data_IF_657708840255
#
_entry.id   IF_657708840255
#
_cell.length_a   1.000
_cell.length_b   1.000
_cell.length_c   1.000
_cell.angle_alpha   90.00
_cell.angle_beta   90.00
_cell.angle_gamma   90.00
#
_symmetry.space_group_name_H-M   'P 1'
#
loop_
_entity.id
_entity.type
_entity.pdbx_description
1 polymer ?
#
# COMPACT_ATOMS: atom_id res chain seq x y z
N UNK A 1 -10.88 8.47 13.61
CA UNK A 1 -10.39 9.64 12.55
C UNK A 1 -9.79 8.80 11.84
N UNK A 2 -9.36 9.59 10.41
CA UNK A 2 -8.66 9.17 9.40
C UNK A 2 -7.89 10.29 8.74
N UNK A 3 -6.61 10.01 8.82
CA UNK A 3 -5.17 11.11 8.60
C UNK A 3 -4.95 11.18 7.57
N UNK A 4 -4.55 12.09 6.36
CA UNK A 4 -3.45 11.76 5.60
C UNK A 4 -2.39 12.67 5.75
N UNK A 5 -1.14 11.45 5.74
CA UNK A 5 0.24 12.56 5.51
C UNK A 5 0.62 12.33 4.13
N UNK A 6 0.82 14.16 3.45
CA UNK A 6 1.34 13.88 1.99
C UNK A 6 2.65 14.66 1.70
N UNK A 7 3.52 14.21 1.26
CA UNK A 7 4.65 15.00 0.60
C UNK A 7 4.28 15.87 -0.60
N UNK A 8 5.09 16.86 -0.29
CA UNK A 8 4.28 18.15 -0.95
C UNK A 8 5.31 18.59 -1.96
N UNK A 9 5.33 18.53 -3.52
CA UNK A 9 6.27 19.01 -3.99
C UNK A 9 5.89 19.84 -5.31
N UNK A 10 6.58 19.78 -6.56
CA UNK A 10 6.06 21.21 -7.85
C UNK A 10 4.17 20.87 -8.09
N UNK A 11 3.62 20.03 -7.79
CA UNK A 11 2.14 19.27 -8.44
C UNK A 11 1.40 19.60 -7.43
N UNK A 12 0.42 20.48 -7.35
CA UNK A 12 -0.63 20.07 -6.14
C UNK A 12 -1.67 19.26 -6.83
N UNK A 13 -2.22 18.97 -7.63
CA UNK A 13 -2.81 18.56 -7.83
C UNK A 13 -3.26 16.46 -7.60
N UNK A 14 -2.24 15.91 -7.53
CA UNK A 14 -1.51 14.85 -7.25
C UNK A 14 -1.77 14.57 -5.60
N UNK A 15 -1.87 15.48 -4.89
CA UNK A 15 -2.37 15.23 -3.51
C UNK A 15 -3.61 15.75 -3.34
N UNK A 16 -4.21 16.46 -3.82
CA UNK A 16 -5.89 17.31 -3.90
C UNK A 16 -6.46 15.61 -4.75
N UNK A 17 -6.46 15.03 -5.30
CA UNK A 17 -6.65 13.41 -5.84
C UNK A 17 -6.19 12.49 -5.27
N UNK A 18 -5.17 12.58 -4.46
CA UNK A 18 -5.24 11.32 -3.32
C UNK A 18 -5.85 11.48 -2.03
N UNK A 19 -6.42 12.97 -1.70
CA UNK A 19 -7.49 13.24 -1.32
C UNK A 19 -8.77 12.81 -0.81
N UNK A 20 -8.82 13.36 -2.58
CA UNK A 20 -10.24 12.57 -2.93
C UNK A 20 -10.54 11.12 -3.49
N UNK A 21 -9.41 10.57 -3.68
CA UNK A 21 -9.73 8.89 -3.47
C UNK A 21 -9.45 8.59 -2.25
N UNK A 22 -9.25 9.04 -0.73
CA UNK A 22 -9.83 8.18 0.08
C UNK A 22 -11.19 8.78 1.16
N UNK A 23 -11.90 8.27 1.33
CA UNK A 23 -12.72 8.16 2.15
C UNK A 23 -12.89 8.58 3.56
N UNK A 24 -13.51 9.42 4.01
CA UNK A 24 -13.37 10.29 5.39
C UNK A 24 -12.55 11.20 5.95
N UNK A 25 -11.62 11.36 5.19
CA UNK A 25 -10.50 12.01 5.73
C UNK A 25 -10.49 13.07 6.35
N UNK A 26 -10.33 13.42 7.90
CA UNK A 26 -10.94 14.21 9.19
C UNK A 26 -9.35 15.44 8.93
N UNK A 27 -8.33 14.77 8.75
CA UNK A 27 -7.37 15.76 9.00
C UNK A 27 -6.12 15.45 7.90
N UNK A 28 -5.43 16.40 7.31
CA UNK A 28 -3.95 16.73 6.38
C UNK A 28 -3.03 16.83 6.96
N UNK A 29 -1.98 16.39 6.69
CA UNK A 29 -0.41 17.10 7.06
C UNK A 29 0.25 17.14 5.94
N UNK A 30 0.52 17.93 5.64
CA UNK A 30 1.08 17.99 4.32
C UNK A 30 2.73 18.85 4.85
N UNK A 31 3.51 18.07 4.15
CA UNK A 31 5.04 17.67 4.00
C UNK A 31 5.86 18.03 3.04
N UNK A 32 5.64 19.31 2.77
CA UNK A 32 6.86 20.56 1.89
C UNK A 32 8.31 20.32 2.15
N UNK A 33 8.92 20.41 1.35
CA UNK A 33 10.56 20.63 1.20
C UNK A 33 10.98 22.17 1.70
N UNK A 34 11.14 22.19 2.42
CA UNK A 34 12.03 23.85 2.19
C UNK A 34 12.82 23.92 0.84
N UNK A 35 12.77 25.37 0.40
CA UNK A 35 12.88 25.86 -0.57
C UNK A 35 14.79 25.39 -0.52
N UNK A 36 15.33 25.50 -1.94
CA UNK A 36 16.66 24.88 -1.44
C UNK A 36 17.84 26.15 -1.71
N UNK A 37 16.80 27.52 -1.81
CA UNK A 37 17.63 28.57 -1.26
C UNK A 37 17.95 28.72 0.42
N UNK A 38 17.23 27.95 0.92
CA UNK A 38 17.43 27.63 2.22
C UNK A 38 17.92 26.49 3.54
N UNK A 39 18.43 25.83 2.08
CA UNK A 39 19.05 24.19 2.60
C UNK A 39 20.29 23.86 2.02
N UNK A 40 20.90 24.88 0.92
CA UNK A 40 21.90 24.37 -0.02
C UNK A 40 22.79 25.84 -0.08
N UNK A 41 24.18 25.73 -0.26
CA UNK A 41 25.25 26.64 -1.09
C UNK A 41 24.66 27.67 -2.05
N UNK A 42 24.61 28.45 -2.11
CA UNK A 42 24.40 29.58 -3.31
C UNK A 42 24.82 29.05 -4.70
N UNK A 43 26.39 28.64 -4.28
CA UNK A 43 26.94 27.90 -5.53
C UNK A 43 26.83 26.75 -5.97
N UNK A 44 26.12 25.93 -5.39
CA UNK A 44 25.16 24.87 -5.48
C UNK A 44 24.23 24.95 -6.59
N UNK A 45 23.41 25.91 -6.42
CA UNK A 45 22.16 26.26 -6.81
C UNK A 45 22.09 26.64 -8.63
N UNK A 46 22.06 25.55 -9.22
CA UNK A 46 22.09 26.08 -10.86
C UNK A 46 21.11 27.60 -11.29
N UNK A 47 22.19 28.42 -11.62
CA UNK A 47 21.10 29.30 -11.78
C UNK A 47 19.74 29.04 -13.16
N UNK A 48 18.78 29.53 -13.53
CA UNK A 48 18.04 29.82 -14.82
C UNK A 48 16.82 28.80 -14.48
N UNK A 49 16.45 27.56 -13.96
CA UNK A 49 15.20 26.91 -13.93
C UNK A 49 14.65 27.98 -12.61
N UNK A 50 13.11 27.59 -13.21
CA UNK A 50 12.41 28.50 -11.82
C UNK A 50 12.07 27.28 -10.60
N UNK A 51 12.73 27.04 -9.98
CA UNK A 51 12.30 26.10 -9.11
C UNK A 51 10.97 26.50 -8.31
N UNK A 52 10.12 25.22 -8.42
CA UNK A 52 8.84 25.50 -7.72
C UNK A 52 9.00 25.76 -5.94
N UNK A 53 8.35 26.44 -5.42
CA UNK A 53 8.34 27.03 -3.95
C UNK A 53 7.26 25.56 -3.50
N UNK A 54 8.14 24.71 -2.89
CA UNK A 54 7.21 23.32 -2.50
C UNK A 54 6.17 24.01 -0.79
N UNK A 55 6.64 24.70 -0.02
CA UNK A 55 5.70 25.62 1.09
C UNK A 55 4.66 26.20 0.28
N UNK A 56 5.00 27.50 -0.33
CA UNK A 56 3.88 28.31 -0.94
C UNK A 56 2.71 26.65 -1.58
N UNK A 57 2.72 26.06 -2.41
CA UNK A 57 2.47 25.18 -3.07
C UNK A 57 1.75 24.37 -1.55
N UNK A 58 2.01 24.26 -0.33
CA UNK A 58 1.18 23.55 0.54
C UNK A 58 0.19 24.23 1.27
N UNK A 59 0.81 26.11 0.98
CA UNK A 59 -0.04 26.87 2.04
C UNK A 59 -1.52 26.99 0.60
N UNK A 60 -1.13 27.10 -0.53
CA UNK A 60 -2.40 27.01 -1.56
C UNK A 60 -3.55 25.60 -1.48
N UNK A 61 -2.80 24.82 -1.46
CA UNK A 61 -3.33 23.65 -0.99
C UNK A 61 -3.95 23.40 0.44
N UNK A 62 -3.27 24.06 1.35
CA UNK A 62 -4.21 24.01 2.60
C UNK A 62 -5.51 24.80 2.55
N UNK A 63 -5.91 25.68 1.80
CA UNK A 63 -6.78 26.25 1.83
C UNK A 63 -7.76 25.45 0.95
N UNK A 64 -7.41 25.34 -0.05
CA UNK A 64 -8.54 23.94 -1.05
C UNK A 64 -9.20 23.12 0.24
N UNK A 65 -8.19 22.30 0.72
CA UNK A 65 -8.84 21.27 2.06
C UNK A 65 -9.02 21.40 3.05
N UNK A 66 -9.10 22.67 3.21
CA UNK A 66 -9.75 23.25 4.36
C UNK A 66 -11.44 23.46 4.08
N UNK A 67 -11.63 24.17 2.61
CA UNK A 67 -13.06 24.44 1.71
C UNK A 67 -13.43 22.70 1.90
N UNK A 68 -12.84 21.99 1.83
CA UNK A 68 -13.24 20.13 1.87
C UNK A 68 -13.64 20.16 3.27
N UNK A 69 -13.07 20.70 4.57
CA UNK A 69 -13.74 20.07 5.52
C UNK A 69 -12.51 19.81 6.53
N UNK A 70 -11.33 19.29 6.20
CA UNK A 70 -10.42 18.69 6.59
C UNK A 70 -9.91 19.94 7.65
N UNK A 71 -9.44 18.96 8.50
CA UNK A 71 -7.86 19.97 9.35
C UNK A 71 -6.72 19.73 8.37
N UNK A 72 -5.98 20.88 8.23
CA UNK A 72 -4.95 20.79 7.55
C UNK A 72 -3.81 21.75 8.64
N UNK A 73 -2.41 20.78 8.57
CA UNK A 73 -1.22 21.53 8.80
C UNK A 73 0.06 21.19 7.99
N UNK A 74 0.68 22.03 8.40
CA UNK A 74 2.06 22.09 7.35
C UNK A 74 3.25 21.70 8.46
N UNK A 75 4.07 20.86 7.99
CA UNK A 75 4.99 20.59 8.23
C UNK A 75 6.29 20.83 7.53
N UNK A 76 7.53 21.70 7.60
CA UNK A 76 8.60 21.67 6.65
C UNK A 76 9.39 20.80 6.87
N UNK A 77 10.30 20.61 6.28
CA UNK A 77 11.66 19.55 6.16
C UNK A 77 12.99 20.09 5.04
N UNK A 78 13.77 19.58 5.38
CA UNK A 78 15.22 19.58 4.79
C UNK A 78 15.21 18.63 3.73
N UNK A 79 14.42 18.59 1.92
CA UNK A 79 13.99 17.38 1.28
C UNK A 79 15.56 16.93 0.90
N UNK A 80 16.47 17.60 1.41
CA UNK A 80 17.99 17.15 0.88
C UNK A 80 18.48 16.05 2.05
N UNK A 81 17.93 15.81 3.74
CA UNK A 81 18.37 15.61 4.84
C UNK A 81 17.59 14.56 4.64
N UNK A 82 17.77 13.35 4.78
CA UNK A 82 17.24 11.97 4.60
C UNK A 82 16.87 11.32 5.72
N UNK A 83 17.76 11.80 7.08
CA UNK A 83 17.25 11.32 8.60
C UNK A 83 15.96 12.17 9.02
N UNK A 84 16.62 13.73 9.05
CA UNK A 84 15.38 14.05 9.21
C UNK A 84 14.13 14.27 8.60
N UNK A 85 13.95 14.25 7.40
CA UNK A 85 12.66 13.54 6.75
C UNK A 85 11.97 12.37 7.18
N UNK A 86 13.03 10.91 7.17
CA UNK A 86 12.33 9.91 7.87
C UNK A 86 11.91 10.25 9.67
N UNK A 87 12.71 11.32 10.23
CA UNK A 87 12.16 11.32 11.74
C UNK A 87 10.56 11.90 11.70
N UNK A 88 11.09 12.68 11.30
CA UNK A 88 9.87 13.94 11.16
C UNK A 88 8.70 13.18 10.48
N UNK A 89 8.53 12.61 9.38
CA UNK A 89 7.49 11.91 9.28
C UNK A 89 6.91 10.66 10.56
N UNK A 90 8.24 10.25 11.24
CA UNK A 90 7.28 8.91 12.05
C UNK A 90 6.91 9.72 12.87
N UNK A 91 7.34 10.81 13.65
CA UNK A 91 6.71 11.45 14.89
C UNK A 91 5.64 11.95 14.43
N UNK A 92 5.59 12.69 12.86
CA UNK A 92 4.01 13.21 12.75
C UNK A 92 2.83 11.93 12.93
N UNK A 93 3.48 10.55 12.58
CA UNK A 93 2.70 9.23 12.46
C UNK A 93 2.31 8.82 14.17
N UNK A 94 3.36 8.92 14.92
CA UNK A 94 3.92 9.03 16.19
C UNK A 94 2.70 9.50 17.29
N UNK A 95 2.31 11.14 16.82
CA UNK A 95 1.59 11.82 17.34
C UNK A 95 -0.12 11.34 17.66
N UNK A 96 -0.29 11.28 16.50
CA UNK A 96 -1.69 10.77 16.56
C UNK A 96 -2.44 9.42 17.17
N UNK A 97 -3.34 9.79 17.48
CA UNK A 97 -4.25 9.19 18.87
C UNK A 97 -4.70 7.56 18.26
N UNK A 98 -3.97 6.55 19.28
CA UNK A 98 -4.06 5.11 19.04
C UNK A 98 -5.35 4.69 18.10
N UNK A 99 -5.39 3.90 17.36
CA UNK A 99 -6.14 3.57 16.48
C UNK A 99 -7.05 4.46 14.99
N UNK A 100 -5.86 5.54 14.73
CA UNK A 100 -5.85 6.48 14.04
C UNK A 100 -6.17 5.88 12.49
N UNK A 101 -6.81 5.52 11.56
CA UNK A 101 -6.33 5.16 10.56
C UNK A 101 -5.74 6.32 9.16
N UNK A 102 -4.38 6.05 9.54
CA UNK A 102 -3.24 6.78 8.78
C UNK A 102 -2.84 5.87 7.27
N UNK A 103 -3.17 7.21 6.71
CA UNK A 103 -2.55 6.84 5.48
C UNK A 103 -1.26 7.78 4.70
N UNK A 104 -0.37 7.22 3.77
CA UNK A 104 0.55 8.23 3.28
C UNK A 104 0.56 8.34 1.72
N UNK A 105 0.40 9.52 1.63
CA UNK A 105 0.68 9.72 -0.43
C UNK A 105 1.75 10.27 -0.36
N UNK A 106 3.03 9.52 -1.49
CA UNK A 106 4.27 9.76 -1.27
C UNK A 106 4.51 10.12 -2.88
N UNK A 107 3.13 10.42 -3.52
CA UNK A 107 3.17 11.10 -4.88
C UNK A 107 3.80 12.56 -4.76
N UNK A 108 3.91 13.19 -4.32
CA UNK A 108 4.70 14.51 -4.37
C UNK A 108 6.03 14.97 -3.40
N UNK A 109 6.50 15.60 -3.66
CA UNK A 109 8.12 16.50 -3.22
C UNK A 109 9.05 16.07 -3.76
N UNK A 110 10.76 16.31 -3.38
CA UNK A 110 11.73 15.25 -3.76
C UNK A 110 11.54 13.71 -3.84
N UNK A 111 11.73 12.84 -4.90
CA UNK A 111 12.44 11.80 -4.41
C UNK A 111 12.95 10.99 -2.84
N UNK A 112 13.44 12.20 -2.58
CA UNK A 112 14.51 11.88 -1.14
C UNK A 112 13.50 11.63 -0.17
N UNK A 113 12.31 12.34 -0.47
CA UNK A 113 11.25 12.88 0.64
C UNK A 113 10.46 11.53 0.32
N UNK A 114 10.14 11.43 -0.84
CA UNK A 114 9.29 10.47 -1.21
C UNK A 114 9.54 8.88 -0.28
N UNK A 115 10.93 8.92 -1.01
CA UNK A 115 11.62 7.23 -0.28
C UNK A 115 11.66 7.20 1.44
N UNK A 116 12.15 8.82 1.88
CA UNK A 116 12.07 8.43 3.57
C UNK A 116 10.55 8.39 3.90
N UNK A 117 10.13 9.05 3.46
CA UNK A 117 8.07 8.75 4.25
C UNK A 117 7.56 7.57 3.69
N UNK A 118 8.12 6.28 2.47
CA UNK A 118 7.94 5.63 2.33
C UNK A 118 8.35 4.37 3.84
N UNK A 119 9.52 4.55 3.45
CA UNK A 119 10.48 4.28 3.81
C UNK A 119 9.73 4.23 5.67
N UNK A 120 9.01 5.36 6.35
CA UNK A 120 8.32 5.65 7.69
C UNK A 120 7.15 4.85 7.89
N UNK A 121 6.31 5.03 6.66
CA UNK A 121 5.19 4.06 6.56
C UNK A 121 5.31 3.05 6.41
N UNK A 122 5.77 2.20 6.33
CA UNK A 122 6.59 0.90 6.09
C UNK A 122 7.49 0.55 7.94
N UNK A 123 7.78 1.09 8.15
CA UNK A 123 8.46 1.32 9.68
C UNK A 123 7.26 1.54 10.66
N UNK A 124 6.46 1.96 10.61
CA UNK A 124 5.29 2.60 11.64
C UNK A 124 4.14 1.49 10.78
N UNK A 125 3.79 0.83 10.42
CA UNK A 125 2.76 0.05 9.58
C UNK A 125 1.48 0.71 9.03
N UNK A 126 1.84 1.67 8.13
CA UNK A 126 0.55 2.68 8.19
C UNK A 126 0.72 2.35 6.61
N UNK A 127 -0.58 2.79 5.56
CA UNK A 127 -0.75 2.49 4.31
C UNK A 127 -0.09 3.12 3.66
N UNK A 128 0.62 3.16 2.65
CA UNK A 128 1.00 3.97 1.37
C UNK A 128 0.54 4.18 0.05
N UNK A 129 0.55 4.91 -0.49
CA UNK A 129 -0.12 5.00 -2.12
C UNK A 129 0.90 5.91 -2.81
N UNK A 130 0.68 5.95 -3.67
CA UNK A 130 0.92 7.08 -4.77
C UNK A 130 -0.26 6.96 -5.82
N UNK A 131 -0.24 8.37 -6.28
CA UNK A 131 -1.49 8.56 -7.60
C UNK A 131 -0.86 8.84 -9.13
N UNK A 132 -0.96 7.78 -9.98
CA UNK A 132 -0.48 7.72 -11.24
C UNK A 132 -1.49 8.33 -12.05
N UNK A 133 -1.08 9.43 -12.98
CA UNK A 133 -1.69 10.31 -13.49
C UNK A 133 -1.86 9.24 -14.77
N UNK A 134 -2.44 9.26 -15.68
CA UNK A 134 -2.80 8.36 -17.67
C UNK A 134 -3.96 9.38 -17.85
N UNK A 135 -3.71 9.14 -19.12
CA UNK A 135 -5.13 10.01 -19.76
C UNK A 135 -6.16 9.46 -19.66
N UNK A 136 -6.42 7.65 -19.03
CA UNK A 136 -8.04 7.37 -19.19
C UNK A 136 -8.09 7.86 -17.96
N UNK A 137 -7.31 8.61 -16.98
CA UNK A 137 -8.52 8.93 -15.93
C UNK A 137 -6.84 8.38 -14.37
N UNK A 138 -6.93 9.28 -13.36
CA UNK A 138 -6.09 9.28 -12.41
C UNK A 138 -6.05 7.45 -11.64
N UNK A 139 -5.33 6.79 -11.13
CA UNK A 139 -5.13 5.70 -10.51
C UNK A 139 -4.82 5.74 -9.21
N UNK A 140 -5.24 5.89 -8.39
CA UNK A 140 -4.15 5.70 -6.80
C UNK A 140 -4.13 4.05 -7.05
N UNK A 141 -2.86 3.98 -6.63
CA UNK A 141 -1.68 2.73 -6.32
C UNK A 141 -1.08 2.77 -5.06
N UNK A 142 -1.70 1.30 -4.30
CA UNK A 142 -1.09 1.58 -3.00
C UNK A 142 0.09 1.04 -3.37
N UNK A 143 1.16 1.00 -2.32
CA UNK A 143 2.20 0.66 -2.39
C UNK A 143 2.29 -0.60 -1.10
N UNK A 144 3.24 -1.85 -1.37
CA UNK A 144 3.07 -3.25 -0.56
C UNK A 144 4.18 -2.33 0.97
N UNK A 145 3.47 -2.55 2.02
CA UNK A 145 3.86 -2.48 3.15
C UNK A 145 3.82 -3.32 4.00
N UNK A 146 5.24 -4.52 3.89
CA UNK A 146 4.97 -5.40 4.14
C UNK A 146 5.59 -5.55 6.01
N UNK A 147 4.42 -6.21 6.56
CA UNK A 147 4.85 -6.05 7.85
C UNK A 147 6.21 -7.02 8.16
N UNK A 148 6.97 -6.50 9.04
CA UNK A 148 8.79 -7.00 9.30
C UNK A 148 8.14 -8.11 9.86
N UNK A 149 7.77 -8.25 10.88
CA UNK A 149 7.40 -9.67 12.03
C UNK A 149 6.99 -10.83 11.49
N UNK A 150 6.41 -10.63 10.33
CA UNK A 150 5.67 -11.69 9.38
C UNK A 150 6.40 -12.93 8.94
N UNK A 151 8.00 -12.23 8.55
CA UNK A 151 9.21 -12.92 7.64
C UNK A 151 9.85 -13.92 9.38
N UNK A 152 9.68 -13.51 10.33
CA UNK A 152 10.14 -14.32 11.31
C UNK A 152 9.02 -15.26 12.36
N UNK A 153 7.52 -14.60 12.07
CA UNK A 153 6.66 -14.98 12.68
C UNK A 153 5.39 -16.32 12.04
N UNK A 154 5.78 -16.19 10.86
CA UNK A 154 4.79 -17.38 10.08
C UNK A 154 4.81 -18.60 10.22
N UNK A 155 3.91 -19.16 10.74
CA UNK A 155 4.26 -20.84 10.63
C UNK A 155 4.62 -21.53 9.12
N UNK A 156 4.68 -22.68 9.17
CA UNK A 156 5.68 -23.22 8.10
C UNK A 156 4.16 -24.00 7.12
N UNK A 157 3.11 -24.29 7.70
CA UNK A 157 1.89 -24.48 6.98
C UNK A 157 1.41 -23.19 6.08
N UNK A 158 1.87 -21.67 6.59
CA UNK A 158 1.33 -20.63 6.58
C UNK A 158 2.17 -20.54 5.32
N UNK A 159 3.42 -20.24 5.09
CA UNK A 159 4.77 -20.14 4.10
C UNK A 159 4.63 -21.42 2.80
N UNK A 160 3.51 -22.66 3.33
CA UNK A 160 3.31 -23.65 2.02
C UNK A 160 1.66 -22.99 1.21
N UNK A 161 1.28 -22.49 2.17
CA UNK A 161 0.21 -22.54 1.48
C UNK A 161 0.09 -20.90 0.43
N UNK A 162 1.03 -19.72 1.10
CA UNK A 162 1.31 -18.52 0.19
C UNK A 162 2.40 -19.29 -0.89
N UNK A 163 3.42 -20.09 -0.70
CA UNK A 163 4.18 -20.79 -1.78
C UNK A 163 3.14 -21.44 -3.05
N UNK A 164 2.28 -22.68 -2.68
CA UNK A 164 1.33 -23.05 -3.53
C UNK A 164 0.37 -21.64 -4.36
N UNK A 165 -0.02 -21.05 -3.78
CA UNK A 165 -0.84 -20.02 -4.48
C UNK A 165 -0.13 -19.47 -5.12
N UNK A 166 0.95 -18.81 -4.91
CA UNK A 166 2.25 -18.41 -5.91
C UNK A 166 2.49 -19.34 -6.99
N UNK A 167 2.22 -20.15 -6.64
CA UNK A 167 2.77 -21.15 -7.91
C UNK A 167 1.34 -21.54 -8.84
N UNK A 168 0.29 -21.50 -8.39
CA UNK A 168 -1.24 -21.66 -9.19
C UNK A 168 -1.40 -19.84 -9.64
N UNK A 169 -1.07 -19.09 -8.88
CA UNK A 169 -1.05 -17.92 -9.74
C UNK A 169 -0.58 -17.59 -10.94
N UNK A 170 0.92 -17.91 -11.05
CA UNK A 170 2.02 -18.20 -12.08
C UNK A 170 1.13 -18.99 -13.66
N UNK A 171 0.42 -20.08 -13.38
CA UNK A 171 -0.20 -20.70 -14.17
C UNK A 171 -1.35 -20.02 -15.04
N UNK A 172 -1.70 -18.91 -14.30
CA UNK A 172 -3.27 -18.00 -14.91
C UNK A 172 -2.68 -17.15 -16.25
N UNK A 173 -3.21 -17.08 -17.39
CA UNK A 173 -2.74 -15.99 -18.70
C UNK A 173 -3.50 -14.56 -18.75
N UNK A 174 -4.54 -14.62 -17.31
CA UNK A 174 -4.39 -12.97 -16.98
C UNK A 174 -4.54 -12.64 -15.93
N UNK A 175 -5.04 -11.65 -15.77
CA UNK A 175 -4.90 -11.24 -13.85
C UNK A 175 -6.18 -11.49 -13.62
N UNK A 176 -6.40 -12.05 -12.05
CA UNK A 176 -6.92 -13.33 -10.95
C UNK A 176 -8.78 -11.97 -11.19
N UNK A 177 -8.41 -11.23 -11.08
CA UNK A 177 -10.22 -10.17 -11.22
C UNK A 177 -10.96 -10.59 -12.86
N UNK A 178 -10.49 -10.88 -13.47
CA UNK A 178 -10.55 -11.52 -14.92
C UNK A 178 -11.01 -12.65 -15.20
N UNK A 179 -10.18 -13.39 -14.39
CA UNK A 179 -10.44 -15.06 -14.10
C UNK A 179 -11.90 -15.10 -13.19
N UNK A 180 -12.73 -16.60 -14.36
CA UNK A 180 -13.90 -17.09 -13.94
C UNK A 180 -13.75 -17.85 -12.72
N UNK A 181 -14.72 -18.18 -12.31
CA UNK A 181 -14.46 -19.23 -10.98
C UNK A 181 -13.95 -20.50 -11.10
N UNK A 182 -14.52 -21.10 -12.27
CA UNK A 182 -13.90 -22.00 -12.84
C UNK A 182 -12.46 -21.97 -13.13
N UNK A 183 -11.94 -21.18 -13.57
CA UNK A 183 -10.56 -21.26 -13.71
C UNK A 183 -9.79 -20.46 -12.81
N UNK A 184 -10.21 -20.24 -11.53
CA UNK A 184 -9.81 -20.13 -10.07
C UNK A 184 -10.31 -21.56 -9.14
N UNK A 185 -10.30 -22.55 -9.81
CA UNK A 185 -11.17 -23.96 -8.89
C UNK A 185 -9.49 -23.75 -8.77
N UNK A 186 -8.42 -24.02 -8.58
CA UNK A 186 -7.30 -24.43 -7.68
C UNK A 186 -6.95 -23.64 -6.36
N UNK A 187 -7.70 -22.35 -6.29
CA UNK A 187 -7.89 -21.27 -5.34
C UNK A 187 -9.11 -21.45 -4.26
N UNK A 188 -9.72 -22.49 -4.50
CA UNK A 188 -10.49 -22.61 -3.31
C UNK A 188 -10.26 -23.92 -2.36
N UNK A 189 -10.33 -23.72 -0.87
CA UNK A 189 -9.85 -24.26 0.47
C UNK A 189 -9.77 -25.78 -0.17
N UNK A 190 -10.48 -26.38 -0.28
CA UNK A 190 -10.14 -28.06 -0.31
C UNK A 190 -9.12 -28.62 -2.01
N UNK A 191 -9.15 -27.21 -2.82
CA UNK A 191 -8.34 -27.64 -3.77
C UNK A 191 -6.72 -27.26 -3.59
N UNK A 192 -6.52 -26.01 -2.68
CA UNK A 192 -5.35 -25.79 -1.80
C UNK A 192 -5.02 -27.04 -0.72
N UNK A 193 -5.83 -27.42 -0.20
CA UNK A 193 -5.55 -28.56 0.81
C UNK A 193 -5.13 -29.57 0.32
N UNK A 194 -5.13 -30.27 -1.10
CA UNK A 194 -5.40 -31.29 -1.89
C UNK A 194 -3.85 -30.96 -1.80
N UNK A 195 -4.07 -30.10 -2.98
CA UNK A 195 -2.52 -29.40 -3.45
C UNK A 195 -1.36 -29.79 -2.37
N UNK A 196 -1.37 -29.29 -1.23
CA UNK A 196 -0.62 -29.35 0.23
C UNK A 196 -0.32 -30.82 1.22
N UNK A 197 -1.42 -31.74 0.38
CA UNK A 197 -1.57 -32.98 0.85
C UNK A 197 -1.78 -32.98 2.57
N UNK A 198 -3.11 -32.16 2.71
CA UNK A 198 -3.60 -32.00 4.11
C UNK A 198 -5.23 -32.17 4.08
N UNK A 199 -5.80 -31.85 5.18
CA UNK A 199 -7.17 -31.92 5.11
C UNK A 199 -7.78 -30.15 4.97
N UNK A 200 -8.72 -29.91 4.36
CA UNK A 200 -9.51 -28.47 4.37
C UNK A 200 -9.77 -27.84 5.66
N UNK A 201 -9.83 -28.84 6.91
CA UNK A 201 -9.30 -28.49 8.20
C UNK A 201 -8.60 -27.74 8.91
N UNK A 202 -7.28 -28.69 8.50
CA UNK A 202 -5.98 -27.86 8.91
C UNK A 202 -5.76 -26.96 8.28
N UNK A 203 -6.64 -26.03 7.42
CA UNK A 203 -5.91 -24.79 6.92
C UNK A 203 -7.26 -23.93 6.53
N UNK A 204 -7.74 -24.07 7.09
CA UNK A 204 -9.43 -22.98 6.82
C UNK A 204 -8.98 -21.91 7.85
N UNK A 205 -8.56 -22.11 9.35
CA UNK A 205 -8.35 -21.24 10.41
C UNK A 205 -6.54 -20.37 9.35
N UNK A 206 -5.86 -21.23 8.98
CA UNK A 206 -5.18 -20.11 8.23
C UNK A 206 -5.23 -19.57 7.41
N UNK A 207 -5.97 -19.99 6.41
CA UNK A 207 -6.56 -18.73 5.25
C UNK A 207 -7.03 -17.66 5.70
N UNK A 208 -8.00 -17.93 6.81
CA UNK A 208 -8.21 -17.19 7.22
C UNK A 208 -7.99 -15.66 8.26
N UNK A 209 -6.69 -16.44 8.95
CA UNK A 209 -5.40 -15.57 9.72
C UNK A 209 -4.90 -14.84 8.32
N UNK A 210 -4.32 -15.49 7.69
CA UNK A 210 -3.82 -14.68 6.35
C UNK A 210 -4.47 -13.35 5.38
N UNK A 211 -5.81 -13.60 5.68
CA UNK A 211 -6.79 -13.11 5.07
C UNK A 211 -7.33 -11.39 6.10
N UNK A 212 -6.63 -12.40 7.32
CA UNK A 212 -6.79 -10.63 8.10
C UNK A 212 -5.49 -10.24 8.63
N UNK A 213 -4.39 -10.51 8.18
CA UNK A 213 -2.96 -10.46 7.89
C UNK A 213 -2.38 -9.59 7.10
N UNK A 214 -3.89 -9.30 6.09
CA UNK A 214 -3.72 -8.76 4.29
C UNK A 214 -2.81 -9.24 3.29
N UNK A 215 -2.72 -10.31 3.44
CA UNK A 215 -1.79 -11.55 2.87
C UNK A 215 -2.61 -12.30 1.87
N UNK A 216 -3.54 -12.01 2.09
CA UNK A 216 -4.75 -12.98 1.13
C UNK A 216 -6.07 -12.17 1.17
N UNK A 217 -6.57 -12.02 -0.37
CA UNK A 217 -8.08 -11.47 -0.53
C UNK A 217 -8.85 -12.96 -0.47
N UNK A 218 -10.14 -12.61 -0.37
CA UNK A 218 -11.00 -13.70 -1.13
C UNK A 218 -12.19 -13.20 -1.85
N UNK A 219 -12.88 -13.97 -2.37
CA UNK A 219 -14.28 -13.54 -2.95
C UNK A 219 -15.43 -14.65 -2.36
N UNK A 220 -16.08 -14.66 -2.49
CA UNK A 220 -17.75 -15.94 -2.95
C UNK A 220 -17.82 -16.16 -4.33
N UNK A 221 -17.56 -17.24 -4.59
CA UNK A 221 -18.00 -17.58 -6.07
C UNK A 221 -18.66 -19.07 -6.22
N UNK A 222 -18.64 -19.71 -7.42
CA UNK A 222 -20.15 -20.37 -7.56
C UNK A 222 -19.23 -21.47 -8.65
N UNK A 223 -18.55 -22.95 -7.97
CA UNK A 223 -18.09 -23.65 -9.44
C UNK A 223 -18.94 -24.98 -9.38
N UNK A 224 -19.13 -25.61 -10.34
CA UNK A 224 -19.61 -26.76 -11.06
C UNK A 224 -19.69 -27.73 -10.13
N UNK A 225 -20.54 -28.71 -9.96
CA UNK A 225 -20.50 -29.73 -8.82
C UNK A 225 -19.73 -30.99 -9.55
N UNK A 226 -18.98 -31.93 -8.75
CA UNK A 226 -18.17 -32.89 -9.77
C UNK A 226 -19.59 -34.35 -9.88
N UNK A 227 -20.61 -33.93 -9.83
CA UNK A 227 -21.52 -34.54 -10.33
C UNK A 227 -22.34 -34.24 -11.64
N UNK A 228 -22.12 -33.01 -11.72
CA UNK A 228 -22.98 -32.05 -13.03
C UNK A 228 -24.12 -31.25 -12.65
N UNK A 229 -24.35 -31.80 -11.68
CA UNK A 229 -26.24 -31.03 -11.11
C UNK A 229 -25.49 -29.82 -9.95
N UNK A 230 -25.80 -28.51 -11.19
CA UNK A 230 -25.36 -27.58 -9.95
C UNK A 230 -24.34 -27.12 -9.65
N UNK A 231 -24.36 -26.04 -9.16
CA UNK A 231 -23.02 -24.75 -8.81
C UNK A 231 -22.89 -25.00 -7.53
N UNK A 232 -22.01 -25.06 -6.79
CA UNK A 232 -21.32 -24.90 -4.82
C UNK A 232 -21.16 -23.68 -5.09
N UNK A 233 -21.48 -22.79 -4.04
CA UNK A 233 -20.90 -22.07 -3.51
C UNK A 233 -19.54 -22.43 -2.63
N UNK A 234 -18.68 -21.62 -3.10
CA UNK A 234 -17.37 -21.85 -2.35
C UNK A 234 -16.65 -19.96 -2.17
N UNK A 235 -15.56 -20.15 -1.30
CA UNK A 235 -14.82 -19.43 -1.56
C UNK A 235 -13.34 -19.43 -1.78
N UNK A 236 -13.11 -18.45 -2.79
CA UNK A 236 -11.86 -18.70 -3.75
C UNK A 236 -10.40 -17.40 -2.74
N UNK A 237 -9.17 -18.00 -2.65
CA UNK A 237 -8.77 -17.35 -1.85
C UNK A 237 -7.11 -16.54 -3.08
N UNK A 238 -6.95 -15.69 -3.01
CA UNK A 238 -5.68 -15.50 -3.75
C UNK A 238 -4.66 -14.34 -2.82
N UNK A 239 -3.57 -14.18 -3.36
CA UNK A 239 -2.36 -13.63 -2.39
C UNK A 239 -2.72 -11.65 -3.10
N UNK A 240 -2.42 -11.09 -1.92
CA UNK A 240 -2.47 -9.95 -2.60
C UNK A 240 -0.96 -9.28 -3.00
N UNK A 241 -0.63 -7.81 -3.29
CA UNK A 241 0.97 -8.17 -3.36
C UNK A 241 1.64 -8.10 -2.62
N UNK A 242 1.32 -7.74 -1.28
CA UNK A 242 2.18 -8.04 -0.25
C UNK A 242 2.15 -9.40 -0.19
N UNK A 243 1.01 -10.41 0.13
CA UNK A 243 1.20 -12.08 -0.06
C UNK A 243 1.97 -12.46 -1.03
N UNK A 244 2.61 -12.02 -2.29
CA UNK A 244 2.90 -12.46 -3.37
C UNK A 244 4.46 -11.83 -3.03
N UNK A 245 4.89 -11.07 -2.02
CA UNK A 245 6.33 -10.49 -2.24
C UNK A 245 6.85 -11.86 -0.30
N UNK A 246 6.12 -11.92 0.39
CA UNK A 246 6.25 -13.27 1.41
C UNK A 246 5.82 -14.48 0.61
N UNK A 247 5.20 -14.92 -0.21
CA UNK A 247 5.39 -15.95 -0.94
C UNK A 247 6.69 -16.08 -1.65
N UNK A 248 7.29 -15.20 -2.58
CA UNK A 248 8.68 -14.95 -3.20
C UNK A 248 9.48 -15.31 -2.13
N UNK A 249 9.53 -14.26 -1.03
CA UNK A 249 10.71 -14.44 -0.32
C UNK A 249 10.59 -15.82 -0.02
N UNK A 250 9.68 -16.66 0.79
CA UNK A 250 9.60 -18.07 1.69
C UNK A 250 10.14 -19.15 0.21
N UNK A 251 9.77 -18.81 -0.99
CA UNK A 251 10.06 -20.05 -1.91
C UNK A 251 11.27 -19.95 -2.56
N UNK A 252 12.05 -19.00 -1.70
CA UNK A 252 13.90 -19.33 -2.06
C UNK A 252 14.41 -19.84 -1.18
N UNK A 253 13.95 -20.38 0.19
CA UNK A 253 14.66 -20.98 1.37
C UNK A 253 14.05 -21.87 1.17
N UNK A 254 13.44 -22.75 0.55
CA UNK A 254 13.10 -23.87 0.37
C UNK A 254 13.86 -24.45 -1.05
N UNK A 255 14.36 -24.11 -1.74
CA UNK A 255 15.53 -24.42 -2.92
C UNK A 255 16.86 -24.44 -2.64
#
# INVERSE_FOLDING_TARGET
MSVLIATVGGTESVVKLGFRMMENVEKVILVPGKPFEQVMEKSEIKQGKTRSDPVQKAQELKKILQDFGADVEIHEVNPLDFKECLLKIIELIQEQPEGTDIAVNVTGGTKLLSLATMNAACMCYCKSFYVQEKDSGDTKVDLPSPNSGYFNDIGDQAKKILAYLLDEHKKLRKPIEECSDDELKNFINREIARGLGVTSQTITNKLQMLEADGLLMSKKGAIKNSSGLGKSSVKIWWLTDEGRIYATYFSKKNS
#
